data_IF_469955733082
#
_entry.id   IF_469955733082
#
_cell.length_a   1.000
_cell.length_b   1.000
_cell.length_c   1.000
_cell.angle_alpha   90.00
_cell.angle_beta   90.00
_cell.angle_gamma   90.00
#
_symmetry.space_group_name_H-M   'P 1'
#
loop_
_entity.id
_entity.type
_entity.pdbx_description
1 polymer ?
#
# COMPACT_ATOMS: atom_id res chain seq x y z
N UNK A 1 -1.33 27.13 -4.98
CA UNK A 1 -1.35 28.39 -4.31
C UNK A 1 0.18 29.01 -3.94
N UNK A 2 0.25 30.91 -3.90
CA UNK A 2 1.56 30.78 -3.05
C UNK A 2 1.76 30.05 -1.81
N UNK A 3 3.27 29.88 -1.54
CA UNK A 3 3.66 29.10 -0.42
C UNK A 3 4.28 27.84 -0.28
N UNK A 4 3.89 27.15 -1.40
CA UNK A 4 5.21 25.68 -1.52
C UNK A 4 6.20 25.98 -2.31
N UNK A 5 7.06 26.84 -2.71
CA UNK A 5 8.05 27.33 -3.67
C UNK A 5 9.20 26.65 -2.42
N UNK A 6 9.88 25.64 -3.06
CA UNK A 6 11.39 25.34 -2.22
C UNK A 6 11.07 24.52 -0.73
N UNK A 7 9.64 24.08 -0.60
CA UNK A 7 9.23 23.07 0.49
C UNK A 7 9.30 21.30 0.10
N UNK A 8 9.59 20.83 0.75
CA UNK A 8 9.80 19.22 0.78
C UNK A 8 8.42 18.70 1.50
N UNK A 9 7.43 18.25 1.23
CA UNK A 9 6.32 17.21 1.85
C UNK A 9 6.68 15.99 1.84
N UNK A 10 6.96 15.14 3.12
CA UNK A 10 6.70 13.83 3.05
C UNK A 10 5.81 13.32 3.31
N UNK A 11 4.77 12.84 2.37
CA UNK A 11 3.63 12.22 2.40
C UNK A 11 3.21 10.84 3.07
N UNK A 12 2.86 10.44 4.25
CA UNK A 12 2.24 9.21 4.67
C UNK A 12 0.72 9.28 4.91
N UNK A 13 0.21 8.27 5.52
CA UNK A 13 -1.03 7.88 5.98
C UNK A 13 -0.86 8.57 7.63
N UNK A 14 -2.22 8.83 8.22
CA UNK A 14 -2.40 8.66 9.85
C UNK A 14 -1.61 8.17 10.53
N UNK A 15 -1.40 6.51 10.08
CA UNK A 15 -0.46 5.76 10.97
C UNK A 15 0.45 4.63 10.21
N UNK A 16 0.96 3.48 10.82
CA UNK A 16 1.17 2.48 10.14
C UNK A 16 0.85 1.34 9.91
N UNK A 17 1.05 0.69 9.55
CA UNK A 17 0.17 -0.64 8.56
C UNK A 17 1.02 -1.55 8.21
N UNK A 18 0.64 -3.11 8.76
CA UNK A 18 1.00 -3.77 8.54
C UNK A 18 0.16 -4.56 7.01
N UNK A 19 1.09 -5.00 6.20
CA UNK A 19 0.11 -6.23 5.12
C UNK A 19 -1.16 -6.83 6.36
N UNK A 20 -0.85 -7.60 7.34
CA UNK A 20 -1.99 -8.08 7.84
C UNK A 20 -3.03 -6.95 8.71
N UNK A 21 -2.51 -5.37 8.94
CA UNK A 21 -3.59 -4.58 9.17
C UNK A 21 -4.19 -4.31 8.13
N UNK A 22 -4.00 -3.75 7.04
CA UNK A 22 -4.28 -4.05 5.77
C UNK A 22 -5.74 -5.42 5.62
N UNK A 23 -5.10 -6.39 5.40
CA UNK A 23 -6.10 -7.43 5.15
C UNK A 23 -6.92 -7.47 6.43
N UNK A 24 -6.77 -7.25 7.68
CA UNK A 24 -8.12 -7.24 8.49
C UNK A 24 -9.07 -5.74 8.14
N UNK A 25 -8.40 -4.13 7.65
CA UNK A 25 -9.34 -3.41 7.49
C UNK A 25 -10.32 -3.82 6.15
N UNK A 26 -9.76 -4.67 5.45
CA UNK A 26 -10.89 -5.00 3.84
C UNK A 26 -11.19 -5.72 4.03
N UNK A 27 -11.29 -7.24 5.26
CA UNK A 27 -12.34 -7.84 4.83
C UNK A 27 -13.21 -7.50 6.35
N UNK A 28 -13.08 -6.10 7.53
CA UNK A 28 -14.34 -5.68 7.90
C UNK A 28 -14.53 -5.01 7.15
N UNK A 29 -14.27 -4.25 5.80
CA UNK A 29 -15.29 -3.24 5.24
C UNK A 29 -15.83 -4.06 3.70
N UNK A 30 -15.42 -5.32 3.58
CA UNK A 30 -16.29 -5.95 2.24
C UNK A 30 -16.71 -7.40 3.02
N UNK A 31 -16.68 -7.28 4.33
CA UNK A 31 -17.93 -8.29 4.93
C UNK A 31 -17.58 -9.86 4.64
N UNK A 32 -16.23 -10.17 4.01
CA UNK A 32 -15.35 -11.66 3.72
C UNK A 32 -13.95 -11.34 4.27
N UNK A 33 -13.92 -12.79 4.68
CA UNK A 33 -12.23 -13.00 4.79
C UNK A 33 -11.26 -12.33 3.68
N UNK A 34 -10.24 -11.62 4.09
CA UNK A 34 -9.27 -11.09 3.28
C UNK A 34 -8.20 -11.65 3.91
N UNK A 35 -7.30 -12.68 3.42
CA UNK A 35 -6.25 -12.73 4.13
C UNK A 35 -5.01 -12.77 4.08
N UNK A 36 -4.02 -12.05 4.69
CA UNK A 36 -2.09 -11.63 3.81
C UNK A 36 -1.57 -13.17 4.66
N UNK A 37 -1.39 -12.98 2.96
CA UNK A 37 0.35 -14.56 3.06
C UNK A 37 0.93 -14.54 2.77
N UNK A 38 2.12 -14.13 3.76
CA UNK A 38 3.28 -14.29 3.39
C UNK A 38 3.83 -15.40 2.91
N UNK A 39 4.60 -15.18 1.21
CA UNK A 39 5.16 -15.30 0.69
C UNK A 39 6.82 -15.46 0.25
N UNK A 40 7.85 -16.32 0.91
CA UNK A 40 8.97 -16.27 0.77
C UNK A 40 9.36 -15.58 -0.48
N UNK A 41 10.18 -14.90 -0.61
CA UNK A 41 10.85 -13.61 -1.27
C UNK A 41 11.57 -14.48 -2.93
N UNK A 42 12.25 -15.64 -2.48
CA UNK A 42 12.87 -16.73 -3.36
C UNK A 42 11.85 -17.05 -4.27
N UNK A 43 10.14 -17.65 -3.45
CA UNK A 43 9.71 -18.23 -4.39
C UNK A 43 9.20 -16.98 -4.96
N UNK A 44 8.51 -15.90 -4.67
CA UNK A 44 7.84 -15.23 -5.32
C UNK A 44 8.47 -14.63 -6.33
N UNK A 45 9.39 -14.50 -6.55
CA UNK A 45 10.52 -14.15 -7.64
C UNK A 45 10.85 -15.50 -8.21
N UNK A 46 10.45 -16.56 -8.00
CA UNK A 46 10.62 -18.04 -9.21
C UNK A 46 9.26 -18.04 -9.81
N UNK A 47 7.74 -17.65 -8.95
CA UNK A 47 6.49 -17.94 -9.70
C UNK A 47 6.37 -16.73 -10.48
N UNK A 48 7.06 -15.53 -10.36
CA UNK A 48 6.99 -14.47 -11.41
C UNK A 48 7.61 -13.96 -12.68
N UNK A 49 9.10 -15.37 -12.64
CA UNK A 49 9.78 -15.61 -13.87
C UNK A 49 8.79 -16.44 -14.60
N UNK A 50 8.46 -17.80 -13.98
CA UNK A 50 7.76 -18.67 -14.31
C UNK A 50 6.47 -18.05 -15.23
N UNK A 51 5.54 -17.11 -14.46
CA UNK A 51 4.57 -16.24 -15.46
C UNK A 51 4.79 -15.86 -16.91
N UNK A 52 6.14 -15.95 -16.86
CA UNK A 52 7.11 -15.00 -17.97
C UNK A 52 6.63 -13.57 -18.05
N UNK A 53 6.51 -12.71 -16.84
CA UNK A 53 6.75 -11.54 -16.71
C UNK A 53 8.41 -10.86 -17.00
N UNK A 54 7.88 -9.24 -17.64
CA UNK A 54 9.40 -8.86 -18.19
C UNK A 54 9.96 -8.89 -17.14
N UNK A 55 11.85 -9.04 -17.36
CA UNK A 55 12.54 -9.04 -16.42
C UNK A 55 13.20 -7.86 -15.71
N UNK A 56 12.37 -6.70 -16.26
CA UNK A 56 12.79 -5.55 -15.87
C UNK A 56 11.69 -5.41 -14.50
N UNK A 57 10.78 -5.82 -14.23
CA UNK A 57 9.59 -5.84 -13.52
C UNK A 57 10.12 -6.63 -12.34
N UNK A 58 10.62 -7.80 -12.70
CA UNK A 58 10.97 -9.20 -11.54
C UNK A 58 12.25 -8.32 -11.23
N UNK A 59 13.18 -7.47 -11.66
CA UNK A 59 13.99 -6.52 -11.06
C UNK A 59 13.66 -5.65 -10.48
N UNK A 60 12.47 -4.88 -10.60
CA UNK A 60 11.82 -3.67 -9.49
C UNK A 60 11.32 -4.40 -8.08
N UNK A 61 10.78 -5.58 -8.45
CA UNK A 61 10.18 -6.11 -7.28
C UNK A 61 11.14 -6.63 -6.32
N UNK A 62 12.19 -7.14 -6.85
CA UNK A 62 13.17 -7.95 -6.30
C UNK A 62 13.79 -6.84 -4.99
N UNK A 63 13.92 -5.40 -5.79
CA UNK A 63 14.92 -4.66 -5.39
C UNK A 63 13.74 -4.10 -3.90
N UNK A 64 12.38 -3.67 -4.41
CA UNK A 64 11.55 -3.13 -4.12
C UNK A 64 11.00 -3.80 -2.09
N UNK A 65 11.38 -5.24 -2.19
CA UNK A 65 10.62 -6.29 -1.64
C UNK A 65 11.87 -6.31 -0.64
N UNK A 66 13.21 -6.47 -1.14
CA UNK A 66 14.59 -6.91 -0.38
C UNK A 66 15.37 -5.37 -0.09
N UNK A 67 14.86 -4.47 -0.56
CA UNK A 67 15.73 -3.06 0.27
C UNK A 67 15.08 -2.20 0.61
N UNK A 68 13.36 -1.86 -0.07
CA UNK A 68 12.70 -0.70 0.01
C UNK A 68 11.90 -0.89 1.34
N UNK A 69 11.49 -2.12 1.33
CA UNK A 69 10.22 -2.60 2.50
C UNK A 69 10.99 -3.22 3.99
N UNK A 70 12.64 -2.92 3.75
CA UNK A 70 12.85 -3.92 5.54
C UNK A 70 12.48 -2.95 6.39
N UNK A 71 11.49 -1.93 6.85
CA UNK A 71 11.20 -0.89 7.33
C UNK A 71 11.89 0.23 7.56
N UNK A 72 13.08 0.52 6.95
CA UNK A 72 13.87 2.02 7.17
C UNK A 72 12.89 3.09 6.61
N UNK A 73 11.55 2.22 6.53
CA UNK A 73 10.74 3.96 6.08
C UNK A 73 9.77 3.83 6.58
N UNK A 74 9.72 3.05 7.98
CA UNK A 74 8.26 3.06 8.83
C UNK A 74 8.01 4.24 9.59
N UNK A 75 7.79 5.78 9.68
CA UNK A 75 7.26 6.88 10.43
C UNK A 75 6.29 6.90 9.56
N UNK A 76 5.68 8.06 10.26
CA UNK A 76 4.16 9.34 9.92
C UNK A 76 5.57 10.46 9.65
N UNK A 77 4.37 11.16 8.71
CA UNK A 77 5.02 12.48 8.49
C UNK A 77 3.59 13.13 8.60
N UNK A 78 4.14 14.49 8.25
CA UNK A 78 3.24 15.81 8.47
C UNK A 78 3.17 16.30 6.87
N UNK A 79 3.21 15.96 6.12
CA UNK A 79 3.27 16.98 4.68
C UNK A 79 2.13 16.98 4.20
N UNK A 80 0.94 15.87 4.22
CA UNK A 80 -0.16 16.31 4.22
C UNK A 80 -1.28 17.80 4.80
N UNK A 81 -0.74 17.61 6.01
CA UNK A 81 -1.14 18.85 6.79
C UNK A 81 -1.10 20.20 6.63
N UNK A 82 0.50 20.10 6.22
CA UNK A 82 1.67 21.17 5.57
C UNK A 82 1.09 21.74 4.57
N UNK A 83 0.53 20.93 3.51
CA UNK A 83 0.13 20.54 2.06
C UNK A 83 -1.15 21.32 2.07
N UNK A 84 -2.15 20.58 2.64
CA UNK A 84 -3.06 20.31 2.61
C UNK A 84 -4.01 21.41 3.42
N UNK A 85 -3.51 21.53 5.13
CA UNK A 85 -4.65 21.99 6.10
C UNK A 85 -5.35 21.11 6.50
N UNK A 86 -5.54 19.91 6.49
CA UNK A 86 -6.04 18.82 6.56
C UNK A 86 -5.59 17.71 7.18
N UNK A 87 -6.09 16.99 8.06
CA UNK A 87 -5.42 15.46 8.35
C UNK A 87 -5.07 14.35 7.09
N UNK A 88 -4.55 13.59 7.14
CA UNK A 88 -4.44 12.58 5.78
C UNK A 88 -5.66 11.99 6.01
N UNK A 89 -6.08 11.20 4.88
CA UNK A 89 -7.35 10.19 4.73
C UNK A 89 -6.76 8.63 5.74
N UNK A 90 -6.89 8.10 6.32
CA UNK A 90 -6.73 6.91 6.80
C UNK A 90 -7.04 5.70 5.78
N UNK A 91 -6.47 4.21 5.68
CA UNK A 91 -7.23 3.82 5.13
C UNK A 91 -7.87 3.04 4.95
N UNK A 92 -9.05 2.71 6.02
CA UNK A 92 -10.20 2.60 6.61
C UNK A 92 -10.76 3.35 5.63
N UNK A 93 -10.86 4.31 5.78
CA UNK A 93 -12.13 5.56 5.20
C UNK A 93 -11.83 5.09 3.97
N UNK A 94 -10.78 5.17 3.14
CA UNK A 94 -10.67 5.24 1.75
C UNK A 94 -11.04 3.47 1.20
N UNK A 95 -10.79 2.35 1.81
CA UNK A 95 -11.28 1.23 1.97
C UNK A 95 -12.86 1.06 1.91
N UNK A 96 -13.61 2.12 2.59
CA UNK A 96 -15.25 1.83 2.87
C UNK A 96 -15.58 3.04 1.58
N UNK A 97 -14.74 4.09 1.44
CA UNK A 97 -15.16 4.56 -0.06
C UNK A 97 -15.01 3.68 -1.58
N UNK A 98 -14.21 3.18 -1.58
CA UNK A 98 -14.03 2.51 -2.59
C UNK A 98 -14.81 1.28 -2.98
N UNK A 99 -15.12 0.61 -1.59
CA UNK A 99 -16.24 -0.87 -1.39
C UNK A 99 -17.54 -0.10 -1.88
N UNK A 100 -17.73 1.22 -2.05
CA UNK A 100 -19.37 1.83 -2.35
C UNK A 100 -19.06 1.66 -4.34
N UNK A 101 -17.90 1.70 -4.76
CA UNK A 101 -17.73 1.56 -6.24
C UNK A 101 -17.59 -0.04 -6.84
N UNK A 102 -17.84 -0.36 -7.91
CA UNK A 102 -17.96 -1.26 -8.39
C UNK A 102 -16.68 -1.85 -8.71
N UNK A 103 -15.80 -1.16 -8.40
CA UNK A 103 -14.14 -1.46 -8.92
C UNK A 103 -13.47 -3.01 -8.00
N UNK A 104 -14.46 -3.43 -6.71
CA UNK A 104 -14.38 -4.40 -5.86
C UNK A 104 -15.56 -5.33 -6.09
N UNK A 105 -16.00 -5.89 -6.49
CA UNK A 105 -17.56 -6.49 -7.57
C UNK A 105 -16.67 -7.67 -8.40
N UNK A 106 -15.71 -8.58 -8.57
CA UNK A 106 -15.17 -8.73 -9.07
C UNK A 106 -14.44 -10.37 -8.55
N UNK A 107 -13.60 -10.01 -7.34
CA UNK A 107 -12.95 -11.22 -6.60
C UNK A 107 -13.68 -12.19 -6.08
N UNK A 108 -14.58 -12.78 -7.04
CA UNK A 108 -15.08 -14.20 -6.74
C UNK A 108 -14.42 -15.52 -6.89
N UNK A 109 -14.58 -16.40 -5.49
CA UNK A 109 -13.38 -17.54 -5.44
C UNK A 109 -13.56 -18.24 -6.61
#
# INVERSE_FOLDING_TARGET
EPGHVGEVYEVTGPRLMSFADIAADLSAVLGHEVKYIDIPHDDFLREMKDSGAPKDVIWLLDYLFATVLDGRNAYTADGIQRALGRPPKDFTDYARETAKTENWKGVTP
#
